data_IF_197160205375
#
_entry.id   IF_197160205375
#
_cell.length_a   1.000
_cell.length_b   1.000
_cell.length_c   1.000
_cell.angle_alpha   90.00
_cell.angle_beta   90.00
_cell.angle_gamma   90.00
#
_symmetry.space_group_name_H-M   'P 1'
#
loop_
_entity.id
_entity.type
_entity.pdbx_description
1 polymer ?
#
# COMPACT_ATOMS: atom_id res chain seq x y z
N UNK A 1 1.63 78.93 54.70
CA UNK A 1 0.54 78.11 55.50
C UNK A 1 -0.72 77.99 55.31
N UNK A 2 -0.87 76.62 54.91
CA UNK A 2 -2.13 75.98 55.28
C UNK A 2 -2.61 74.87 54.83
N UNK A 3 -2.56 73.68 55.69
CA UNK A 3 -2.85 72.44 55.41
C UNK A 3 -4.03 72.17 54.93
N UNK A 4 -4.17 71.56 53.79
CA UNK A 4 -5.49 70.20 53.28
C UNK A 4 -4.88 68.95 52.38
N UNK A 5 -4.87 67.57 52.43
CA UNK A 5 -6.02 66.83 53.13
C UNK A 5 -5.28 65.27 52.80
N UNK A 6 -5.54 64.47 54.12
CA UNK A 6 -5.37 63.45 53.48
C UNK A 6 -6.03 62.29 52.21
N UNK A 7 -5.38 61.71 51.93
CA UNK A 7 -5.83 60.85 50.82
C UNK A 7 -5.29 58.95 51.25
N UNK A 8 -6.57 58.61 51.85
CA UNK A 8 -6.17 56.94 52.21
C UNK A 8 -6.81 56.23 50.92
N UNK A 9 -6.16 55.35 49.87
CA UNK A 9 -6.48 54.74 48.93
C UNK A 9 -6.09 53.29 49.01
N UNK A 10 -7.06 52.63 49.76
CA UNK A 10 -7.43 51.00 49.76
C UNK A 10 -6.35 50.47 48.29
N UNK A 11 -5.97 49.67 48.87
CA UNK A 11 -5.41 48.57 47.97
C UNK A 11 -6.29 47.74 47.82
N UNK A 12 -7.64 47.75 47.08
CA UNK A 12 -8.14 46.53 46.04
C UNK A 12 -7.01 45.07 46.15
N UNK A 13 -6.83 44.42 47.09
CA UNK A 13 -6.37 43.10 46.04
C UNK A 13 -7.09 41.93 45.90
N UNK A 14 -7.44 41.49 44.94
CA UNK A 14 -8.31 40.85 44.20
C UNK A 14 -7.24 39.90 43.89
N UNK A 15 -7.00 38.42 44.78
CA UNK A 15 -6.65 37.36 44.37
C UNK A 15 -7.63 36.28 43.47
N UNK A 16 -7.95 36.41 42.27
CA UNK A 16 -8.59 35.31 40.97
C UNK A 16 -7.61 33.85 41.54
N UNK A 17 -7.95 33.31 42.53
CA UNK A 17 -7.87 31.84 42.01
C UNK A 17 -8.32 31.48 41.04
N UNK A 18 -7.00 30.53 39.80
CA UNK A 18 -7.71 29.93 38.68
C UNK A 18 -7.74 28.69 39.24
N UNK A 19 -8.70 28.45 39.51
CA UNK A 19 -9.77 27.17 39.18
C UNK A 19 -9.19 25.55 38.21
N UNK A 20 -8.83 24.63 38.47
CA UNK A 20 -7.84 23.69 37.73
C UNK A 20 -9.17 23.05 36.53
N UNK A 21 -8.79 23.31 35.93
CA UNK A 21 -9.87 22.76 34.42
C UNK A 21 -9.45 21.01 34.84
N UNK A 22 -10.41 20.46 35.88
CA UNK A 22 -10.65 18.76 35.55
C UNK A 22 -10.72 18.53 33.48
N UNK A 23 -9.97 17.46 33.49
CA UNK A 23 -9.47 17.44 32.27
C UNK A 23 -10.18 16.14 32.36
N UNK A 24 -11.40 15.87 31.88
CA UNK A 24 -12.73 14.69 31.39
C UNK A 24 -11.79 14.07 31.10
N UNK A 25 -11.57 12.79 31.48
CA UNK A 25 -10.72 11.59 30.89
C UNK A 25 -12.07 10.73 29.75
N UNK A 26 -11.37 11.53 28.70
CA UNK A 26 -11.87 10.79 27.26
C UNK A 26 -10.92 11.09 25.96
N UNK A 27 -9.80 10.92 26.32
CA UNK A 27 -8.87 10.98 25.66
C UNK A 27 -7.60 9.81 25.08
N UNK A 28 -8.28 8.31 25.07
CA UNK A 28 -7.77 7.22 24.84
C UNK A 28 -7.04 6.93 23.33
N UNK A 29 -7.49 7.94 22.07
CA UNK A 29 -7.35 7.07 20.90
C UNK A 29 -6.18 8.47 20.29
N UNK A 30 -6.35 9.56 20.80
CA UNK A 30 -4.87 10.79 19.79
C UNK A 30 -3.46 10.28 20.22
N UNK A 31 -3.50 9.81 21.78
CA UNK A 31 -1.91 9.16 21.98
C UNK A 31 -1.17 8.48 21.81
N UNK A 32 -2.02 7.55 21.17
CA UNK A 32 -0.95 6.19 20.42
C UNK A 32 -0.97 6.52 19.09
N UNK A 33 -1.56 7.36 18.21
CA UNK A 33 -0.88 8.00 17.38
C UNK A 33 0.13 8.88 17.36
N UNK A 34 0.33 10.12 18.23
CA UNK A 34 1.02 10.85 18.70
C UNK A 34 2.44 10.36 19.59
N UNK A 35 2.23 9.30 19.73
CA UNK A 35 3.53 8.72 20.61
C UNK A 35 4.80 8.69 19.82
N UNK A 36 5.66 9.59 20.81
CA UNK A 36 7.05 9.52 19.92
C UNK A 36 8.06 8.05 19.65
N UNK A 37 8.99 7.82 19.06
CA UNK A 37 9.67 7.04 18.63
C UNK A 37 10.81 7.25 19.90
N UNK A 38 10.95 5.32 20.89
CA UNK A 38 11.85 5.25 21.45
C UNK A 38 12.85 5.97 21.57
N UNK A 39 13.27 6.22 22.69
CA UNK A 39 14.78 7.38 22.91
C UNK A 39 16.33 6.19 22.28
N UNK A 40 16.21 4.98 22.51
CA UNK A 40 17.12 4.27 21.51
C UNK A 40 17.07 4.44 20.23
N UNK A 41 15.26 4.74 19.58
CA UNK A 41 15.84 4.51 18.60
C UNK A 41 16.03 6.24 17.37
N UNK A 42 15.61 7.06 18.46
CA UNK A 42 16.54 8.48 17.98
C UNK A 42 17.95 8.73 18.43
N UNK A 43 18.89 7.60 19.67
CA UNK A 43 19.79 7.68 19.63
C UNK A 43 20.61 6.95 18.32
N UNK A 44 20.28 5.91 18.15
CA UNK A 44 20.46 5.35 16.91
C UNK A 44 20.01 6.44 15.30
N UNK A 45 18.91 6.82 15.30
CA UNK A 45 18.73 7.79 13.87
C UNK A 45 20.03 8.60 13.74
N UNK A 46 20.49 9.14 15.84
CA UNK A 46 21.78 10.39 15.55
C UNK A 46 23.08 9.90 15.15
N UNK A 47 23.14 8.46 15.02
CA UNK A 47 24.61 7.50 15.22
C UNK A 47 24.67 6.82 13.19
N UNK A 48 23.47 7.04 13.09
CA UNK A 48 23.08 6.66 11.65
C UNK A 48 23.05 7.90 10.45
N UNK A 49 23.20 9.29 11.00
CA UNK A 49 23.14 10.41 10.43
C UNK A 49 21.90 10.62 9.57
N UNK A 50 20.96 10.14 10.66
CA UNK A 50 19.36 10.19 10.03
C UNK A 50 18.31 11.34 10.96
N UNK A 51 17.83 11.89 10.22
CA UNK A 51 17.38 13.00 11.05
C UNK A 51 15.95 12.81 11.50
N UNK A 52 15.17 12.72 12.26
CA UNK A 52 13.70 12.45 13.41
C UNK A 52 12.79 12.61 12.08
N UNK A 53 12.81 13.52 11.02
CA UNK A 53 11.61 13.62 10.13
C UNK A 53 11.67 13.47 8.48
N UNK A 54 13.05 12.92 8.41
CA UNK A 54 13.46 12.47 7.27
C UNK A 54 13.15 11.42 6.36
N UNK A 55 12.74 11.32 5.07
CA UNK A 55 12.03 10.36 3.88
C UNK A 55 12.18 9.10 4.32
N UNK A 56 11.22 8.02 4.75
CA UNK A 56 11.28 6.43 4.68
C UNK A 56 11.31 5.88 3.58
N UNK A 57 11.66 4.39 3.65
CA UNK A 57 11.02 3.35 2.56
C UNK A 57 10.33 2.59 3.27
N UNK A 58 9.44 1.41 2.88
CA UNK A 58 9.16 0.23 3.96
C UNK A 58 9.58 -1.08 3.09
N UNK A 59 10.01 -2.10 3.33
CA UNK A 59 10.14 -3.44 2.99
C UNK A 59 9.28 -3.95 3.71
N UNK A 60 8.61 -5.34 2.72
CA UNK A 60 8.33 -6.34 3.33
C UNK A 60 8.47 -7.79 3.03
N UNK A 61 9.13 -8.63 3.93
CA UNK A 61 9.84 -9.77 3.34
C UNK A 61 8.86 -10.77 4.33
N UNK A 62 7.78 -11.88 3.37
CA UNK A 62 7.01 -12.56 3.80
C UNK A 62 7.70 -13.71 4.35
N UNK A 63 8.35 -14.41 3.78
CA UNK A 63 9.03 -15.99 4.32
C UNK A 63 9.67 -15.50 5.43
N UNK A 64 10.06 -14.44 5.62
CA UNK A 64 11.35 -14.45 6.69
C UNK A 64 9.96 -13.68 7.76
N UNK A 65 9.12 -13.35 7.61
CA UNK A 65 8.25 -12.43 8.08
C UNK A 65 8.57 -11.64 9.30
N UNK A 66 9.14 -10.29 8.48
CA UNK A 66 9.93 -9.21 8.54
C UNK A 66 9.24 -8.28 8.26
N UNK A 67 9.11 -6.84 8.75
CA UNK A 67 9.01 -5.47 7.66
C UNK A 67 10.50 -4.22 8.65
N UNK A 68 11.05 -4.42 7.32
CA UNK A 68 12.44 -3.06 8.01
C UNK A 68 11.20 -1.51 6.92
N UNK A 69 11.96 -0.96 8.39
CA UNK A 69 11.65 0.43 8.06
C UNK A 69 13.47 1.05 7.79
N UNK A 70 13.66 1.50 6.19
CA UNK A 70 14.69 1.94 5.75
C UNK A 70 14.57 3.48 5.84
N UNK A 71 15.14 4.74 6.16
CA UNK A 71 15.24 5.88 6.36
C UNK A 71 16.51 6.70 5.82
N UNK A 72 16.03 7.75 4.87
CA UNK A 72 16.80 8.81 4.36
C UNK A 72 18.52 9.27 5.51
N UNK A 73 19.50 9.00 5.24
CA UNK A 73 20.35 9.90 5.72
C UNK A 73 20.90 11.23 5.33
N UNK A 74 21.52 11.93 5.85
CA UNK A 74 21.91 13.62 5.28
C UNK A 74 22.06 13.25 3.76
N UNK A 75 23.51 11.98 3.67
CA UNK A 75 23.78 12.09 2.32
C UNK A 75 22.88 11.37 0.95
N UNK A 76 21.52 11.73 1.52
CA UNK A 76 20.44 11.17 0.68
C UNK A 76 20.16 10.23 0.23
N UNK A 77 21.12 8.99 0.83
CA UNK A 77 21.21 7.42 0.57
C UNK A 77 20.21 6.94 1.79
N UNK A 78 19.18 5.69 1.80
CA UNK A 78 18.89 5.18 2.53
C UNK A 78 19.83 4.10 3.52
N UNK A 79 19.53 3.79 4.46
CA UNK A 79 19.89 3.08 5.40
C UNK A 79 18.62 2.31 6.45
N UNK A 80 18.96 1.13 6.60
CA UNK A 80 18.61 0.44 7.66
C UNK A 80 17.94 1.10 9.00
N UNK A 81 17.25 1.28 9.44
CA UNK A 81 16.92 1.84 10.92
C UNK A 81 16.29 0.87 11.65
N UNK A 82 15.49 0.43 11.51
CA UNK A 82 14.90 -0.67 11.92
C UNK A 82 14.00 -2.09 11.39
N UNK A 83 13.95 -3.25 11.83
CA UNK A 83 13.37 -4.61 11.38
C UNK A 83 12.34 -4.52 12.92
N UNK A 84 11.51 -5.22 11.89
CA UNK A 84 10.47 -5.82 12.96
C UNK A 84 9.34 -7.07 12.44
N UNK A 85 9.44 -7.66 13.22
CA UNK A 85 8.58 -9.55 13.12
C UNK A 85 7.09 -8.92 12.81
N UNK A 86 6.67 -9.90 11.74
CA UNK A 86 5.26 -10.26 11.25
C UNK A 86 4.64 -10.84 12.57
N UNK A 87 3.55 -10.81 12.84
CA UNK A 87 2.26 -11.31 13.80
C UNK A 87 2.24 -12.85 12.93
N UNK A 88 2.00 -12.33 11.68
CA UNK A 88 0.77 -13.14 10.78
C UNK A 88 0.61 -12.19 9.41
N UNK A 89 1.15 -12.75 8.25
CA UNK A 89 0.55 -11.95 7.13
C UNK A 89 -0.45 -13.62 6.65
N UNK A 90 -1.16 -13.14 5.69
CA UNK A 90 -2.33 -14.32 5.27
C UNK A 90 -1.89 -14.96 3.40
N UNK A 91 -2.33 -16.51 3.39
CA UNK A 91 -2.12 -16.87 2.63
C UNK A 91 -1.02 -17.85 2.23
N UNK A 92 0.20 -17.93 1.60
CA UNK A 92 1.43 -18.25 0.87
C UNK A 92 2.51 -17.14 0.26
N UNK A 93 3.15 -17.36 -0.51
CA UNK A 93 4.08 -17.01 -1.08
C UNK A 93 3.25 -16.76 -2.29
N UNK A 94 3.53 -15.49 -2.78
CA UNK A 94 3.13 -14.93 -4.26
C UNK A 94 1.55 -13.87 -4.09
N UNK A 95 1.60 -13.48 -5.28
CA UNK A 95 0.63 -12.74 -5.53
C UNK A 95 -0.05 -12.40 -5.00
N UNK A 96 -1.58 -11.26 -4.52
CA UNK A 96 -3.00 -11.61 -4.32
C UNK A 96 -2.99 -11.62 -5.99
N UNK A 97 -4.74 -11.84 -5.77
CA UNK A 97 -5.19 -11.96 -7.48
C UNK A 97 -6.75 -11.73 -7.30
N UNK A 98 -7.73 -11.70 -6.14
CA UNK A 98 -9.26 -11.42 -6.08
C UNK A 98 -9.48 -10.65 -4.68
N UNK A 99 -10.50 -10.61 -4.40
CA UNK A 99 -11.58 -10.24 -2.87
C UNK A 99 -11.74 -11.80 -2.65
N UNK A 100 -11.53 -11.75 -1.07
CA UNK A 100 -11.56 -13.43 -0.43
C UNK A 100 -10.56 -14.20 -0.79
N UNK A 101 -9.49 -14.21 -1.35
CA UNK A 101 -8.66 -15.24 -1.18
C UNK A 101 -7.24 -15.04 -0.46
N UNK A 102 -7.83 -14.42 0.77
CA UNK A 102 -7.43 -14.66 1.50
C UNK A 102 -5.68 -14.29 1.58
N UNK A 103 -4.72 -13.56 0.35
CA UNK A 103 -3.55 -13.61 0.04
C UNK A 103 -3.18 -12.18 0.43
N UNK A 104 -1.95 -12.13 1.13
CA UNK A 104 -1.55 -10.81 1.31
C UNK A 104 -0.81 -10.90 0.49
N UNK A 105 -1.06 -9.29 -0.64
CA UNK A 105 0.37 -8.95 -1.68
C UNK A 105 1.63 -8.83 -2.00
N UNK A 106 1.96 -9.29 -3.25
CA UNK A 106 3.58 -8.73 -3.25
C UNK A 106 3.62 -7.80 -4.45
N UNK A 107 4.56 -6.90 -4.22
CA UNK A 107 4.46 -5.89 -5.09
C UNK A 107 4.93 -4.62 -4.72
N UNK A 108 4.89 -3.12 -5.30
CA UNK A 108 5.35 -2.11 -5.64
C UNK A 108 4.00 -1.34 -4.70
N UNK A 109 4.04 -0.75 -3.26
CA UNK A 109 2.60 0.32 -3.38
C UNK A 109 3.22 1.46 -2.75
N UNK A 110 2.32 2.74 -3.00
CA UNK A 110 2.54 4.07 -2.55
C UNK A 110 1.39 4.49 -1.19
N UNK A 111 2.09 4.81 -0.16
CA UNK A 111 1.11 5.50 1.17
C UNK A 111 1.74 6.48 0.87
N UNK A 112 0.12 6.91 1.05
CA UNK A 112 -0.07 8.65 1.38
C UNK A 112 -0.57 8.49 2.69
N UNK A 113 -0.68 10.14 3.65
CA UNK A 113 -0.96 11.16 4.61
C UNK A 113 -2.93 10.17 4.33
N UNK A 114 -3.58 9.97 3.56
CA UNK A 114 -4.49 10.04 3.89
C UNK A 114 -5.10 8.24 3.94
N UNK A 115 -3.31 7.38 3.91
CA UNK A 115 -4.17 6.16 3.81
C UNK A 115 -3.56 5.72 5.42
N UNK A 116 -3.39 6.71 6.59
CA UNK A 116 -2.55 6.09 7.91
C UNK A 116 -4.13 6.47 8.55
N UNK A 117 -4.35 5.36 9.34
CA UNK A 117 -5.68 5.15 10.02
C UNK A 117 -5.06 5.50 11.73
N UNK A 118 -5.29 6.77 12.33
CA UNK A 118 -5.20 6.41 14.16
C UNK A 118 -6.29 6.09 14.73
N UNK A 119 -7.68 5.69 13.72
CA UNK A 119 -8.34 5.31 15.05
C UNK A 119 -9.30 3.86 14.44
N UNK A 120 -7.87 2.79 13.91
CA UNK A 120 -8.22 1.66 13.74
C UNK A 120 -8.64 0.49 14.50
N UNK A 121 -9.53 -0.23 14.50
CA UNK A 121 -10.22 -1.29 15.45
C UNK A 121 -8.82 -2.11 15.87
N UNK A 122 -8.13 -2.37 15.47
CA UNK A 122 -6.34 -3.07 15.32
C UNK A 122 -5.14 -2.10 15.61
N UNK A 123 -5.47 -1.60 16.84
CA UNK A 123 -4.75 -0.47 17.80
C UNK A 123 -4.47 1.07 16.48
N UNK A 124 -3.58 0.52 15.73
CA UNK A 124 -2.95 1.31 14.45
C UNK A 124 -2.77 1.10 13.72
N UNK A 125 -3.33 1.58 12.32
CA UNK A 125 -2.90 1.20 11.26
C UNK A 125 -2.55 2.05 10.06
N UNK A 126 -2.14 1.32 8.83
CA UNK A 126 -1.73 2.29 7.52
C UNK A 126 -2.99 1.34 6.16
N UNK A 127 -3.14 2.11 5.24
CA UNK A 127 -3.79 1.29 4.05
C UNK A 127 -2.82 0.99 3.12
N UNK A 128 -2.07 -0.40 2.94
CA UNK A 128 -1.10 -0.16 1.30
C UNK A 128 -1.39 0.64 0.20
N UNK A 129 -2.67 0.39 -0.16
CA UNK A 129 -2.46 0.86 -1.59
C UNK A 129 -3.02 0.16 -2.60
N UNK A 130 -3.32 -1.35 -1.86
CA UNK A 130 -4.14 -2.67 -3.63
C UNK A 130 -5.18 -2.22 -3.60
N UNK A 131 -5.57 -2.54 -4.67
CA UNK A 131 -4.47 -2.70 -5.72
C UNK A 131 -4.00 -1.69 -7.01
N UNK A 132 -2.76 -1.40 -6.78
CA UNK A 132 -1.98 -0.85 -7.52
C UNK A 132 -2.10 -0.32 -8.87
N UNK A 133 -1.45 0.01 -10.26
CA UNK A 133 -1.70 0.01 -11.44
C UNK A 133 -1.39 -1.19 -11.84
N UNK A 134 -0.41 -1.91 -11.60
CA UNK A 134 0.22 -3.34 -11.94
C UNK A 134 -1.09 -4.80 -11.50
N UNK A 135 -1.64 -4.21 -10.41
CA UNK A 135 -2.87 -5.18 -10.16
C UNK A 135 -3.54 -5.02 -10.95
N UNK A 136 -4.54 -3.66 -11.19
CA UNK A 136 -6.03 -3.36 -11.63
C UNK A 136 -5.64 -3.49 -13.25
N UNK A 137 -4.52 -3.31 -14.19
CA UNK A 137 -4.39 -3.82 -15.43
C UNK A 137 -3.85 -4.95 -15.52
N UNK A 138 -3.82 -5.98 -14.35
CA UNK A 138 -3.26 -7.86 -14.11
C UNK A 138 -5.38 -8.48 -13.94
N UNK A 139 -6.18 -7.06 -13.96
CA UNK A 139 -7.15 -7.61 -13.42
C UNK A 139 -7.57 -7.97 -11.50
N UNK A 140 -6.57 -7.30 -11.21
CA UNK A 140 -6.61 -8.10 -9.86
C UNK A 140 -7.40 -7.29 -9.00
N UNK A 141 -8.06 -8.01 -8.14
CA UNK A 141 -9.61 -7.29 -7.17
C UNK A 141 -9.08 -7.45 -5.74
N UNK A 142 -9.88 -6.34 -4.64
CA UNK A 142 -9.83 -6.67 -3.53
C UNK A 142 -9.54 -5.26 -2.82
N UNK A 143 -9.57 -5.02 -1.31
CA UNK A 143 -9.49 -3.92 -0.83
C UNK A 143 -9.28 -3.96 0.60
N UNK A 144 -8.67 -2.39 1.29
CA UNK A 144 -8.40 -2.57 2.96
C UNK A 144 -7.12 -3.70 3.12
N UNK A 145 -6.14 -3.64 1.98
CA UNK A 145 -4.84 -4.29 2.59
C UNK A 145 -4.46 -3.33 3.64
N UNK A 146 -3.98 -3.75 4.77
CA UNK A 146 -3.41 -3.23 5.84
C UNK A 146 -2.42 -3.47 6.37
N UNK A 147 -1.28 -2.37 7.10
CA UNK A 147 -0.33 -3.20 7.84
C UNK A 147 -0.70 -2.33 9.20
N UNK A 148 -0.87 -3.29 9.89
CA UNK A 148 -1.72 -2.90 11.75
C UNK A 148 -1.14 -3.58 12.92
N UNK A 149 -2.05 -3.55 14.06
CA UNK A 149 -1.84 -4.15 14.98
C UNK A 149 -2.38 -5.38 15.90
N UNK A 150 -2.37 -5.47 16.61
CA UNK A 150 -3.52 -7.13 17.44
C UNK A 150 -3.14 -7.80 16.54
N UNK A 151 -1.87 -8.41 16.67
CA UNK A 151 -1.22 -9.51 16.20
C UNK A 151 -2.40 -10.73 15.56
N UNK A 152 -3.00 -9.98 14.54
CA UNK A 152 -4.50 -11.06 13.76
C UNK A 152 -4.53 -10.55 12.29
N UNK A 153 -4.50 -11.39 11.49
CA UNK A 153 -4.90 -11.12 10.08
C UNK A 153 -5.82 -12.04 9.34
N UNK A 154 -6.50 -11.68 8.20
CA UNK A 154 -7.63 -12.06 6.79
C UNK A 154 -6.77 -11.20 6.05
N UNK A 155 -5.61 -11.09 5.27
CA UNK A 155 -5.48 -10.45 4.13
C UNK A 155 -4.00 -9.57 4.43
N UNK A 156 -3.86 -9.12 5.87
CA UNK A 156 -3.22 -7.81 6.02
C UNK A 156 -1.36 -8.44 6.68
N UNK A 157 -0.96 -7.24 6.78
CA UNK A 157 0.49 -7.27 7.28
C UNK A 157 0.09 -6.89 9.09
N UNK A 158 -0.14 -8.13 9.86
CA UNK A 158 -0.25 -7.89 11.18
C UNK A 158 1.23 -7.98 12.00
N UNK A 159 0.92 -6.76 13.16
CA UNK A 159 2.31 -6.57 14.09
C UNK A 159 2.06 -6.43 15.50
N UNK A 160 2.86 -6.48 16.44
CA UNK A 160 2.25 -6.46 17.61
C UNK A 160 2.31 -4.67 17.58
N UNK A 161 1.26 -4.49 18.66
CA UNK A 161 0.96 -3.15 19.03
C UNK A 161 2.28 -2.25 19.35
N UNK A 162 2.91 -2.69 19.73
CA UNK A 162 4.26 -1.62 20.38
C UNK A 162 5.48 -1.88 18.56
N UNK A 163 5.43 -2.80 17.93
CA UNK A 163 5.93 -2.82 16.09
C UNK A 163 5.24 -1.72 15.50
N UNK A 164 3.99 -1.70 15.36
CA UNK A 164 3.17 -0.55 14.69
C UNK A 164 3.07 0.43 15.12
N UNK A 165 3.33 0.87 16.38
CA UNK A 165 3.35 2.26 17.05
C UNK A 165 4.38 2.75 16.47
N UNK A 166 5.68 2.05 16.52
CA UNK A 166 7.01 2.39 15.88
C UNK A 166 7.08 3.12 14.41
N UNK A 167 6.05 1.62 13.84
CA UNK A 167 6.05 1.64 12.17
C UNK A 167 5.49 2.74 11.97
N UNK A 168 4.09 3.47 12.55
CA UNK A 168 3.31 4.32 12.38
C UNK A 168 4.00 5.98 12.66
N UNK A 169 4.54 5.91 13.40
CA UNK A 169 5.66 7.25 14.09
C UNK A 169 6.30 7.37 12.86
N UNK A 170 7.45 6.35 12.47
CA UNK A 170 7.93 6.60 11.25
C UNK A 170 7.48 6.94 10.32
N UNK A 171 5.91 6.23 9.88
CA UNK A 171 5.22 7.15 8.47
C UNK A 171 4.90 8.82 8.71
N UNK A 172 4.11 8.61 10.07
CA UNK A 172 3.85 10.39 10.33
C UNK A 172 5.30 11.01 10.34
N UNK A 173 6.03 10.49 10.99
CA UNK A 173 7.39 11.74 11.07
C UNK A 173 7.68 12.10 9.67
N UNK A 174 7.83 11.06 8.87
CA UNK A 174 8.29 11.24 7.89
C UNK A 174 7.26 12.77 6.96
N UNK A 175 5.82 11.71 6.60
CA UNK A 175 4.77 13.38 6.62
C UNK A 175 5.11 14.24 6.69
N UNK A 176 5.50 14.70 8.34
CA UNK A 176 5.36 15.98 8.64
C UNK A 176 6.81 16.61 8.72
N UNK A 177 8.13 15.64 8.13
CA UNK A 177 8.82 16.08 7.40
C UNK A 177 8.69 16.15 5.49
N UNK A 178 7.45 16.78 5.05
CA UNK A 178 7.55 16.89 3.82
C UNK A 178 7.88 15.84 2.88
N UNK A 179 7.75 14.90 3.56
CA UNK A 179 7.48 13.29 2.27
C UNK A 179 5.78 13.39 2.29
N UNK A 180 5.29 13.54 0.78
CA UNK A 180 4.39 13.26 0.11
C UNK A 180 3.53 11.90 0.52
N UNK A 181 4.77 11.08 -0.18
CA UNK A 181 4.55 9.24 -0.10
C UNK A 181 5.41 9.15 0.36
N UNK A 182 5.11 7.36 1.15
CA UNK A 182 6.76 7.03 1.35
C UNK A 182 5.84 5.72 0.46
N UNK A 183 7.37 5.27 -0.29
CA UNK A 183 6.81 3.38 -0.93
C UNK A 183 6.68 2.59 0.12
N UNK A 184 6.24 0.97 0.02
CA UNK A 184 6.40 -0.30 0.79
C UNK A 184 6.40 -1.40 -0.38
N UNK A 185 7.54 -2.01 -0.37
CA UNK A 185 7.74 -3.06 -1.06
C UNK A 185 7.66 -4.09 -0.33
N UNK A 186 6.54 -4.52 -0.78
CA UNK A 186 6.44 -6.47 -0.63
C UNK A 186 6.78 -7.48 -1.57
N UNK A 187 8.00 -8.18 -0.78
CA UNK A 187 9.06 -9.28 -1.56
C UNK A 187 8.27 -10.72 -0.98
N UNK A 188 8.14 -11.47 -2.00
CA UNK A 188 8.11 -12.86 -0.93
C UNK A 188 9.24 -13.68 -0.08
N UNK A 189 10.67 -12.97 -0.47
CA UNK A 189 11.83 -13.45 0.68
C UNK A 189 12.59 -12.35 0.12
N UNK A 190 13.49 -12.23 0.80
CA UNK A 190 15.17 -11.57 0.74
C UNK A 190 15.53 -12.07 -1.05
N UNK A 191 15.44 -11.35 -1.65
CA UNK A 191 15.61 -11.91 -3.48
C UNK A 191 16.89 -12.21 -3.66
N UNK A 192 17.54 -12.72 -2.75
CA UNK A 192 19.01 -12.82 -2.62
C UNK A 192 19.46 -14.17 -3.96
N UNK A 193 20.59 -14.50 -4.77
CA UNK A 193 20.43 -15.54 -5.41
C UNK A 193 20.54 -16.77 -4.75
N UNK A 194 20.66 -16.89 -3.95
CA UNK A 194 19.71 -18.56 -3.26
C UNK A 194 18.79 -18.62 -3.08
N UNK A 195 17.86 -17.40 -2.76
CA UNK A 195 16.50 -17.71 -2.57
C UNK A 195 16.19 -17.46 -4.10
N UNK A 196 16.90 -16.75 -5.05
CA UNK A 196 15.81 -17.08 -6.34
C UNK A 196 16.02 -18.08 -7.32
N UNK A 197 17.24 -19.26 -6.43
CA UNK A 197 17.34 -20.28 -7.22
C UNK A 197 16.47 -21.20 -6.34
N UNK A 198 16.44 -20.96 -5.24
CA UNK A 198 15.53 -22.07 -4.78
C UNK A 198 13.89 -22.00 -5.18
N UNK A 199 13.43 -20.94 -5.96
CA UNK A 199 12.37 -21.21 -6.28
C UNK A 199 12.51 -20.85 -7.69
N UNK A 200 13.15 -21.47 -8.75
CA UNK A 200 13.74 -21.35 -10.02
C UNK A 200 12.54 -21.59 -10.70
N UNK A 201 11.76 -22.63 -10.34
CA UNK A 201 10.79 -23.61 -11.14
C UNK A 201 9.37 -23.11 -10.51
N UNK A 202 9.34 -22.23 -9.74
CA UNK A 202 7.45 -21.94 -9.37
C UNK A 202 7.23 -21.11 -10.21
N UNK A 203 5.79 -21.11 -10.35
CA UNK A 203 4.43 -20.24 -11.28
C UNK A 203 4.50 -19.24 -10.95
N UNK A 204 5.12 -18.77 -9.66
CA UNK A 204 5.11 -17.09 -9.34
C UNK A 204 6.94 -16.27 -10.12
N UNK A 205 7.09 -17.68 -10.92
CA UNK A 205 9.36 -17.36 -10.37
C UNK A 205 8.98 -15.95 -11.54
N UNK A 206 8.14 -15.82 -12.64
CA UNK A 206 8.43 -14.71 -13.98
C UNK A 206 7.76 -13.20 -12.83
N UNK A 207 6.83 -13.43 -12.38
CA UNK A 207 6.21 -12.08 -11.30
C UNK A 207 7.52 -11.83 -10.32
N UNK A 208 8.68 -12.74 -9.65
CA UNK A 208 9.52 -12.17 -8.93
C UNK A 208 10.21 -12.07 -9.51
N UNK A 209 11.01 -12.85 -10.89
CA UNK A 209 12.14 -11.71 -11.56
C UNK A 209 11.63 -9.91 -11.62
N UNK A 210 10.19 -9.63 -11.90
CA UNK A 210 10.25 -8.39 -12.26
C UNK A 210 10.29 -7.35 -11.09
N UNK A 211 9.67 -8.22 -9.76
CA UNK A 211 10.50 -7.55 -8.38
C UNK A 211 11.38 -7.47 -8.40
N UNK A 212 12.22 -8.23 -8.71
CA UNK A 212 13.40 -8.45 -8.00
C UNK A 212 14.47 -7.20 -9.09
N UNK A 213 14.08 -6.47 -10.58
CA UNK A 213 14.56 -5.85 -11.04
C UNK A 213 14.49 -4.55 -10.14
N UNK A 214 13.18 -3.93 -9.33
CA UNK A 214 13.14 -2.95 -8.22
C UNK A 214 13.96 -3.44 -7.16
N UNK A 215 13.90 -4.80 -6.54
CA UNK A 215 14.65 -4.56 -5.66
C UNK A 215 16.19 -4.54 -5.55
N UNK A 216 16.95 -4.92 -6.64
CA UNK A 216 18.19 -4.55 -7.08
C UNK A 216 18.91 -3.26 -7.23
N UNK A 217 18.06 -2.25 -8.13
CA UNK A 217 17.90 -0.94 -7.78
C UNK A 217 17.90 -0.40 -6.46
N UNK A 218 17.24 -0.66 -5.82
CA UNK A 218 17.26 -0.10 -4.34
C UNK A 218 18.99 -0.77 -3.82
N UNK A 219 19.08 -1.96 -3.80
CA UNK A 219 20.28 -2.43 -3.26
C UNK A 219 21.68 -1.77 -3.75
N UNK A 220 21.65 -1.27 -4.88
CA UNK A 220 22.76 -1.01 -5.64
C UNK A 220 22.83 0.98 -5.34
N UNK A 221 21.72 1.70 -5.31
CA UNK A 221 21.65 2.84 -4.90
C UNK A 221 21.31 3.12 -3.76
N UNK A 222 20.91 2.29 -2.76
CA UNK A 222 20.11 2.52 -1.46
C UNK A 222 18.92 4.12 -2.09
N UNK A 223 18.98 3.89 -2.92
CA UNK A 223 17.45 4.67 -3.15
C UNK A 223 16.01 4.21 -3.27
N UNK A 224 14.74 4.45 -2.98
CA UNK A 224 13.85 3.75 -3.67
C UNK A 224 13.49 3.82 -5.04
N UNK A 225 13.18 3.12 -6.08
CA UNK A 225 13.12 3.30 -7.53
C UNK A 225 11.94 3.94 -7.98
N UNK A 226 11.91 5.02 -9.01
CA UNK A 226 10.84 4.97 -9.27
C UNK A 226 10.16 3.94 -10.64
N UNK A 227 9.23 3.93 -10.06
CA UNK A 227 7.89 2.57 -10.35
C UNK A 227 7.04 2.74 -11.40
N UNK A 228 7.09 2.65 -12.68
CA UNK A 228 5.86 2.51 -13.47
C UNK A 228 5.37 1.29 -13.61
N UNK A 229 4.04 1.47 -14.40
CA UNK A 229 3.90 0.12 -15.53
C UNK A 229 3.57 0.73 -16.23
N UNK A 230 3.87 -0.42 -17.55
CA UNK A 230 3.49 -0.31 -18.96
C UNK A 230 3.92 -1.88 -19.39
N UNK A 231 2.84 -2.32 -20.40
CA UNK A 231 3.08 -3.79 -21.28
C UNK A 231 2.52 -4.67 -20.02
N UNK A 232 1.33 -4.04 -18.85
CA UNK A 232 1.28 -5.09 -17.86
C UNK A 232 2.17 -5.59 -17.35
N UNK A 233 3.70 -4.70 -16.87
CA UNK A 233 4.76 -5.09 -16.19
C UNK A 233 5.27 -3.97 -15.52
N UNK A 234 6.01 -4.41 -14.56
CA UNK A 234 6.59 -3.43 -14.39
C UNK A 234 7.44 -3.02 -14.56
N UNK A 235 8.19 -1.44 -14.15
CA UNK A 235 9.41 -0.75 -14.62
C UNK A 235 9.94 0.16 -14.12
N UNK A 236 11.06 0.05 -13.73
CA UNK A 236 11.75 1.19 -12.77
C UNK A 236 12.43 2.28 -13.69
N UNK A 237 12.43 3.07 -12.83
CA UNK A 237 13.44 4.46 -13.45
C UNK A 237 13.52 4.64 -15.06
N UNK A 238 12.44 4.77 -15.45
CA UNK A 238 12.38 4.97 -16.90
C UNK A 238 12.27 6.27 -17.20
N UNK A 239 12.84 6.79 -17.75
CA UNK A 239 12.41 8.42 -18.56
C UNK A 239 11.55 8.36 -19.10
N UNK A 240 10.31 8.84 -18.79
CA UNK A 240 9.31 9.29 -19.47
C UNK A 240 9.30 10.76 -20.08
N UNK A 241 10.26 11.78 -19.97
CA UNK A 241 9.99 13.21 -20.70
C UNK A 241 9.14 14.04 -19.99
N UNK A 242 8.08 13.28 -18.46
CA UNK A 242 7.04 14.33 -18.20
C UNK A 242 5.95 13.53 -18.23
N UNK A 243 5.88 12.62 -18.99
CA UNK A 243 4.28 11.89 -19.65
C UNK A 243 4.32 10.76 -18.35
N UNK A 244 2.53 10.67 -18.45
CA UNK A 244 2.48 9.61 -17.58
C UNK A 244 2.46 8.23 -18.47
N UNK A 245 3.05 6.94 -17.65
CA UNK A 245 2.79 6.00 -18.31
C UNK A 245 1.33 5.20 -18.59
N UNK A 246 1.01 4.38 -19.63
CA UNK A 246 -0.43 3.52 -19.57
C UNK A 246 0.16 2.32 -19.02
N UNK A 247 -0.44 1.89 -18.00
CA UNK A 247 -0.20 0.15 -17.49
C UNK A 247 -0.24 -0.64 -18.67
N UNK A 248 -1.06 -0.66 -20.01
CA UNK A 248 -1.64 -1.45 -20.77
C UNK A 248 -0.59 -0.96 -21.96
N UNK A 249 -0.39 0.12 -21.96
CA UNK A 249 0.13 0.99 -23.33
C UNK A 249 1.47 0.06 -23.71
N UNK A 250 2.36 0.57 -24.68
CA UNK A 250 3.82 0.10 -25.01
C UNK A 250 4.84 0.86 -24.07
N UNK A 251 5.98 0.15 -23.56
CA UNK A 251 6.74 0.29 -23.02
C UNK A 251 7.88 1.41 -23.41
N UNK A 252 7.95 2.73 -22.92
CA UNK A 252 9.26 3.74 -23.74
C UNK A 252 10.54 3.04 -23.62
N UNK A 253 11.09 3.49 -24.85
CA UNK A 253 12.36 2.29 -25.24
C UNK A 253 13.47 2.77 -24.36
N UNK A 254 14.07 1.86 -23.58
CA UNK A 254 15.07 2.06 -21.97
C UNK A 254 16.34 2.88 -22.68
N UNK A 255 16.41 4.02 -21.90
CA UNK A 255 17.68 4.36 -22.24
C UNK A 255 18.79 4.43 -20.51
N UNK A 256 19.50 3.53 -20.77
CA UNK A 256 20.12 3.52 -20.02
C UNK A 256 20.56 4.74 -18.84
N UNK A 257 20.63 4.68 -17.91
CA UNK A 257 21.65 5.72 -17.27
C UNK A 257 22.94 4.90 -17.12
N UNK A 258 23.94 5.34 -17.60
CA UNK A 258 25.54 5.07 -17.76
C UNK A 258 26.17 4.81 -16.62
N UNK A 259 25.95 5.59 -15.33
CA UNK A 259 26.23 5.66 -14.43
C UNK A 259 25.72 4.21 -13.48
N UNK A 260 24.20 4.27 -13.72
CA UNK A 260 23.48 3.36 -13.04
C UNK A 260 24.37 1.72 -13.76
N UNK A 261 24.46 1.97 -15.08
CA UNK A 261 24.93 0.76 -15.40
C UNK A 261 26.29 -0.17 -15.26
N UNK A 262 26.91 0.46 -14.88
CA UNK A 262 28.11 0.43 -14.56
C UNK A 262 28.16 -0.22 -13.31
N UNK A 263 27.89 0.28 -12.27
CA UNK A 263 27.57 -0.09 -10.81
C UNK A 263 26.88 -1.65 -10.77
N UNK A 264 26.01 -1.73 -11.52
CA UNK A 264 24.84 -2.73 -12.30
C UNK A 264 25.65 -3.79 -12.24
N UNK A 265 26.66 -3.63 -13.02
CA UNK A 265 27.63 -5.16 -13.93
C UNK A 265 28.32 -5.25 -12.53
N UNK A 266 28.69 -4.56 -11.77
CA UNK A 266 29.47 -5.54 -10.86
C UNK A 266 28.77 -6.54 -10.05
N UNK A 267 27.44 -5.80 -9.67
CA UNK A 267 26.45 -6.74 -8.66
C UNK A 267 25.96 -7.83 -9.38
N UNK A 268 25.56 -7.45 -10.87
CA UNK A 268 25.21 -8.52 -11.87
C UNK A 268 26.08 -9.38 -11.35
N UNK A 269 26.98 -9.59 -11.99
CA UNK A 269 28.44 -10.74 -12.17
C UNK A 269 28.55 -11.04 -10.96
N UNK A 270 28.28 -10.93 -9.93
CA UNK A 270 28.51 -11.14 -8.05
C UNK A 270 26.99 -12.10 -8.01
N UNK A 271 25.49 -11.68 -8.76
CA UNK A 271 24.62 -12.45 -8.28
C UNK A 271 24.65 -13.53 -8.84
N UNK A 272 24.96 -13.43 -10.71
CA UNK A 272 25.15 -14.56 -11.50
C UNK A 272 25.90 -15.66 -10.74
N UNK A 273 27.18 -15.31 -10.80
CA UNK A 273 28.16 -16.34 -10.08
C UNK A 273 27.56 -17.20 -8.42
N UNK A 274 26.87 -16.20 -7.89
CA UNK A 274 26.26 -16.58 -6.63
C UNK A 274 24.96 -17.69 -6.66
N UNK A 275 24.13 -17.07 -8.13
CA UNK A 275 23.12 -17.83 -8.45
C UNK A 275 23.22 -19.47 -9.41
N UNK A 276 24.62 -18.90 -10.04
CA UNK A 276 25.46 -20.56 -10.72
C UNK A 276 25.57 -21.70 -9.34
N UNK A 277 26.33 -21.14 -8.53
CA UNK A 277 26.52 -21.77 -7.05
C UNK A 277 25.46 -22.27 -6.48
N UNK A 278 24.65 -21.75 -5.89
CA UNK A 278 23.58 -21.81 -5.41
C UNK A 278 22.92 -23.25 -6.11
N UNK A 279 23.03 -23.30 -7.49
CA UNK A 279 21.79 -24.06 -8.08
C UNK A 279 22.34 -25.44 -7.67
N UNK A 280 23.91 -25.97 -7.59
CA UNK A 280 24.30 -27.16 -7.22
C UNK A 280 24.39 -27.18 -5.92
N UNK A 281 24.05 -26.75 -4.49
CA UNK A 281 23.88 -26.73 -3.30
C UNK A 281 22.51 -27.51 -2.79
N UNK A 282 22.69 -27.59 -2.37
CA UNK A 282 21.25 -28.93 -1.26
C UNK A 282 20.42 -27.58 -0.28
N UNK A 283 19.84 -26.96 -0.30
CA UNK A 283 18.86 -25.79 0.06
C UNK A 283 17.79 -26.24 0.82
N UNK A 284 17.25 -25.78 1.54
CA UNK A 284 16.26 -25.42 2.32
C UNK A 284 14.89 -25.72 1.28
N UNK A 285 13.84 -26.74 1.15
CA UNK A 285 13.03 -26.79 0.75
C UNK A 285 12.22 -24.90 0.64
N UNK A 286 12.02 -25.31 -0.63
CA UNK A 286 11.01 -24.09 -0.71
C UNK A 286 9.52 -24.05 0.37
N UNK A 287 9.17 -22.56 0.73
CA UNK A 287 7.81 -22.18 1.25
C UNK A 287 6.61 -22.21 0.60
N UNK A 288 5.41 -22.57 0.81
CA UNK A 288 4.53 -22.80 0.16
C UNK A 288 3.66 -21.92 -0.75
N UNK A 289 3.45 -21.63 -1.74
CA UNK A 289 3.45 -20.58 -2.89
C UNK A 289 1.92 -21.16 -3.25
N UNK A 290 0.84 -19.90 -3.72
CA UNK A 290 0.06 -19.75 -4.20
C UNK A 290 0.27 -20.16 -5.77
N UNK A 291 -0.80 -21.16 -6.77
CA UNK A 291 -0.49 -21.91 -7.77
C UNK A 291 -1.63 -20.84 -8.64
N UNK A 292 -1.61 -19.33 -8.01
CA UNK A 292 -2.41 -18.85 -9.43
C UNK A 292 -3.96 -18.33 -8.98
N UNK A 293 -4.19 -18.13 -10.20
CA UNK A 293 -5.70 -17.64 -10.25
C UNK A 293 -6.90 -18.74 -9.51
N UNK A 294 -6.13 -19.67 -10.33
CA UNK A 294 -7.66 -20.99 -10.03
C UNK A 294 -7.02 -21.26 -8.46
N UNK A 295 -5.91 -21.34 -7.42
CA UNK A 295 -6.04 -21.48 -6.67
C UNK A 295 -6.98 -20.83 -5.56
N UNK A 296 -6.81 -19.00 -5.98
CA UNK A 296 -7.38 -18.36 -5.39
C UNK A 296 -8.46 -18.06 -5.43
N UNK A 297 -9.21 -18.56 -6.85
CA UNK A 297 -10.63 -18.62 -6.63
C UNK A 297 -11.14 -19.89 -5.77
N UNK A 298 -10.75 -21.07 -6.18
CA UNK A 298 -10.99 -22.24 -4.38
C UNK A 298 -10.81 -21.16 -3.05
N UNK A 299 -9.94 -20.74 -2.67
CA UNK A 299 -9.93 -19.72 -0.93
C UNK A 299 -11.15 -18.67 -1.65
N UNK A 300 -11.04 -18.29 -2.59
CA UNK A 300 -12.60 -16.75 -2.17
C UNK A 300 -13.55 -17.51 -2.24
N UNK A 301 -14.31 -18.43 -2.73
CA UNK A 301 -15.33 -19.15 -2.94
C UNK A 301 -15.64 -19.93 -1.30
N UNK A 302 -14.53 -20.70 -0.55
CA UNK A 302 -14.04 -21.08 0.46
C UNK A 302 -14.44 -19.92 1.41
N UNK A 303 -14.18 -18.28 1.48
CA UNK A 303 -14.59 -17.42 2.11
C UNK A 303 -15.35 -17.24 1.96
N UNK A 304 -16.47 -17.15 0.61
CA UNK A 304 -17.63 -16.82 0.61
C UNK A 304 -18.67 -17.52 1.60
N UNK A 305 -18.50 -19.10 1.29
CA UNK A 305 -18.89 -19.81 2.25
C UNK A 305 -18.92 -19.84 3.39
N UNK A 306 -18.17 -19.74 4.50
CA UNK A 306 -17.70 -19.19 5.30
C UNK A 306 -18.76 -17.56 5.66
N UNK A 307 -18.64 -16.98 5.22
CA UNK A 307 -18.62 -15.89 5.54
C UNK A 307 -20.49 -16.02 5.74
N UNK A 308 -21.06 -16.43 4.41
CA UNK A 308 -22.30 -17.00 4.92
C UNK A 308 -23.20 -18.36 5.80
N UNK A 309 -22.11 -18.50 6.29
CA UNK A 309 -22.56 -19.22 7.58
C UNK A 309 -22.30 -20.61 7.36
N UNK A 310 -22.01 -21.11 6.10
CA UNK A 310 -21.86 -22.21 5.28
C UNK A 310 -20.73 -23.29 6.37
N UNK A 311 -20.54 -24.29 6.61
CA UNK A 311 -19.10 -25.29 7.29
C UNK A 311 -18.75 -25.59 6.53
N UNK A 312 -17.20 -24.77 6.26
CA UNK A 312 -16.18 -25.35 5.65
C UNK A 312 -15.13 -25.34 6.47
N UNK A 313 -14.49 -26.06 5.62
CA UNK A 313 -12.90 -26.75 6.13
C UNK A 313 -12.37 -25.30 7.24
N UNK A 314 -11.06 -25.86 8.02
CA UNK A 314 -10.54 -24.95 9.12
C UNK A 314 -10.04 -23.97 8.16
N UNK A 315 -9.31 -25.07 7.54
CA UNK A 315 -7.86 -24.20 6.66
C UNK A 315 -8.25 -23.92 4.97
N UNK A 316 -7.97 -22.84 4.87
CA UNK A 316 -8.84 -22.43 3.12
C UNK A 316 -8.05 -23.93 2.25
N UNK A 317 -8.42 -24.25 0.87
CA UNK A 317 -8.13 -25.08 0.19
C UNK A 317 -6.77 -24.79 -0.37
N UNK A 318 -6.03 -25.56 -0.67
CA UNK A 318 -4.69 -25.42 -1.13
C UNK A 318 -4.38 -26.66 -2.76
N UNK A 319 -3.55 -26.06 -3.23
CA UNK A 319 -3.31 -26.85 -4.22
C UNK A 319 -2.04 -27.61 -4.29
N UNK A 320 -1.20 -26.68 -3.13
CA UNK A 320 0.69 -26.76 -2.55
C UNK A 320 0.26 -26.61 -1.01
N UNK A 321 1.46 -27.73 -0.29
CA UNK A 321 0.96 -28.86 -0.71
C UNK A 321 -0.54 -29.27 -0.90
N UNK A 322 -1.15 -30.18 -1.53
CA UNK A 322 -2.40 -30.49 -1.39
C UNK A 322 -3.01 -30.23 -0.06
N UNK A 323 -3.91 -29.84 0.39
CA UNK A 323 -4.39 -29.16 1.65
C UNK A 323 -4.79 -30.61 2.56
N UNK A 324 -4.19 -30.77 3.52
CA UNK A 324 -3.99 -32.41 4.47
C UNK A 324 -5.63 -33.10 4.76
N UNK A 325 -6.65 -31.85 4.58
CA UNK A 325 -7.83 -32.07 5.24
C UNK A 325 -8.67 -32.81 3.51
N UNK A 326 -9.13 -33.81 3.92
CA UNK A 326 -9.90 -35.04 3.38
C UNK A 326 -11.35 -34.08 3.01
N UNK A 327 -12.03 -34.11 2.43
CA UNK A 327 -13.05 -33.77 1.84
C UNK A 327 -14.54 -33.85 3.48
N UNK A 328 -13.95 -35.30 4.17
CA UNK A 328 -14.97 -35.47 4.84
C UNK A 328 -13.99 -35.75 5.95
N UNK A 329 -13.53 -34.56 6.67
CA UNK A 329 -12.76 -33.85 7.80
C UNK A 329 -14.46 -33.65 8.61
N UNK A 330 -14.10 -33.99 9.92
CA UNK A 330 -15.30 -33.97 11.05
C UNK A 330 -16.15 -32.66 10.72
N UNK A 331 -15.55 -31.45 10.35
CA UNK A 331 -15.96 -30.44 10.60
C UNK A 331 -16.44 -29.78 9.41
N UNK A 332 -16.89 -30.33 7.70
CA UNK A 332 -17.15 -30.19 6.46
C UNK A 332 -18.58 -30.80 6.55
N UNK A 333 -19.25 -29.51 5.98
CA UNK A 333 -20.95 -29.96 5.87
C UNK A 333 -20.64 -31.08 4.99
N UNK A 334 -21.21 -32.41 5.43
CA UNK A 334 -21.17 -33.57 4.29
C UNK A 334 -22.15 -32.85 2.87
N UNK A 335 -21.37 -32.89 2.39
CA UNK A 335 -22.15 -32.46 0.63
C UNK A 335 -23.02 -34.15 0.61
N UNK A 336 -24.68 -33.51 0.48
CA UNK A 336 -25.90 -34.34 0.48
C UNK A 336 -25.73 -34.85 -1.15
N UNK A 337 -25.01 -36.20 -1.40
CA UNK A 337 -25.57 -36.39 -2.57
C UNK A 337 -26.63 -36.90 -3.27
N UNK A 338 -27.81 -35.52 -2.90
CA UNK A 338 -28.62 -36.04 -3.91
C UNK A 338 -29.13 -34.91 -4.40
N UNK A 339 -28.49 -34.52 -6.08
CA UNK A 339 -29.08 -34.08 -6.93
C UNK A 339 -28.10 -34.52 -8.25
N UNK A 340 -28.68 -35.85 -8.35
CA UNK A 340 -27.76 -36.18 -9.81
C UNK A 340 -29.12 -37.49 -9.61
N UNK A 341 -30.19 -37.23 -10.60
CA UNK A 341 -31.13 -38.31 -10.59
C UNK A 341 -32.21 -37.60 -10.85
N UNK A 342 -33.05 -36.50 -11.26
CA UNK A 342 -34.63 -36.04 -12.10
C UNK A 342 -34.73 -35.08 -12.74
N UNK A 343 -34.50 -35.03 -13.64
CA UNK A 343 -35.25 -34.41 -14.54
C UNK A 343 -35.01 -34.48 -16.30
N UNK A 344 -35.41 -35.68 -16.63
CA UNK A 344 -35.82 -35.54 -17.45
C UNK A 344 -36.98 -36.53 -17.93
N UNK A 345 -38.11 -35.78 -18.14
CA UNK A 345 -39.45 -35.71 -19.11
C UNK A 345 -39.88 -34.44 -19.50
N UNK A 346 -40.37 -34.21 -20.54
CA UNK A 346 -41.57 -33.06 -20.92
C UNK A 346 -42.96 -33.28 -20.77
N UNK A 347 -43.08 -31.63 -20.70
CA UNK A 347 -44.52 -31.93 -21.22
C UNK A 347 -44.95 -30.25 -21.36
N UNK A 348 -45.15 -30.18 -22.65
CA UNK A 348 -45.34 -28.88 -23.14
C UNK A 348 -46.62 -28.14 -22.88
N UNK A 349 -47.05 -27.03 -22.55
CA UNK A 349 -48.17 -26.12 -23.33
C UNK A 349 -47.83 -24.99 -23.31
N UNK A 350 -48.17 -23.98 -24.41
CA UNK A 350 -48.38 -22.50 -24.83
C UNK A 350 -49.07 -21.56 -24.37
N UNK A 351 -48.86 -20.21 -24.05
CA UNK A 351 -48.54 -18.91 -24.40
C UNK A 351 -49.71 -18.67 -24.39
N UNK A 352 -50.07 -17.16 -24.00
CA UNK A 352 -50.93 -16.28 -24.14
C UNK A 352 -49.93 -15.00 -23.78
N UNK A 353 -50.10 -13.82 -24.60
CA UNK A 353 -49.52 -12.59 -24.98
C UNK A 353 -50.02 -11.48 -24.36
N UNK A 354 -49.92 -10.42 -23.65
CA UNK A 354 -49.83 -8.89 -23.52
C UNK A 354 -51.00 -8.33 -23.68
N UNK A 355 -51.86 -7.40 -23.19
CA UNK A 355 -51.27 -5.67 -23.60
C UNK A 355 -51.36 -4.93 -21.91
N UNK A 356 -50.56 -3.99 -22.16
CA UNK A 356 -49.96 -2.91 -21.07
C UNK A 356 -51.45 -1.89 -21.03
N UNK A 357 -51.43 -1.36 -19.58
CA UNK A 357 -51.45 -0.16 -19.42
C UNK A 357 -51.45 0.88 -18.22
N UNK A 358 -51.50 1.35 -18.16
CA UNK A 358 -50.68 2.63 -16.87
C UNK A 358 -51.88 3.22 -15.92
N UNK A 359 -52.07 2.92 -14.41
CA UNK A 359 -51.83 5.21 -14.46
C UNK A 359 -50.79 5.44 -12.84
N UNK A 360 -49.71 6.17 -13.20
CA UNK A 360 -50.29 7.63 -12.64
C UNK A 360 -50.13 7.80 -10.62
N UNK A 361 -49.05 7.75 -10.24
CA UNK A 361 -48.77 9.49 -9.77
C UNK A 361 -49.46 9.50 -7.99
N UNK A 362 -48.18 9.83 -7.21
CA UNK A 362 -47.75 10.79 -6.78
C UNK A 362 -46.53 10.81 -5.76
N UNK A 363 -45.45 11.49 -6.01
CA UNK A 363 -45.22 12.68 -5.31
C UNK A 363 -44.03 12.52 -4.32
N UNK A 364 -43.01 12.92 -3.92
CA UNK A 364 -42.12 13.68 -4.51
C UNK A 364 -40.61 14.06 -4.45
N UNK A 365 -40.22 14.69 -5.17
CA UNK A 365 -38.58 14.87 -5.20
C UNK A 365 -38.62 16.55 -5.10
N UNK A 366 -37.67 17.01 -4.53
CA UNK A 366 -37.12 18.14 -4.49
C UNK A 366 -35.50 18.00 -4.89
N UNK A 367 -35.45 18.99 -6.19
CA UNK A 367 -34.32 18.72 -7.42
C UNK A 367 -33.65 19.98 -6.91
N UNK A 368 -32.37 20.09 -7.31
CA UNK A 368 -31.39 21.22 -7.10
C UNK A 368 -31.75 22.10 -8.88
N UNK A 369 -31.56 23.07 -8.59
CA UNK A 369 -32.31 24.31 -9.59
C UNK A 369 -30.70 24.90 -10.10
N UNK A 370 -30.10 24.60 -11.35
CA UNK A 370 -29.19 25.06 -12.41
C UNK A 370 -30.08 25.89 -13.33
N UNK A 371 -30.02 27.56 -13.31
CA UNK A 371 -30.41 28.08 -14.24
C UNK A 371 -29.31 28.43 -15.63
N UNK A 372 -29.54 28.14 -16.90
CA UNK A 372 -29.13 28.77 -17.83
C UNK A 372 -29.75 30.00 -18.29
N UNK A 373 -29.27 31.14 -18.86
CA UNK A 373 -30.21 31.40 -20.34
C UNK A 373 -29.05 32.31 -20.88
N UNK A 374 -29.19 32.69 -21.88
CA UNK A 374 -28.37 32.76 -22.75
C UNK A 374 -28.60 34.29 -23.26
N UNK A 375 -27.08 34.47 -23.95
CA UNK A 375 -26.84 36.17 -24.62
C UNK A 375 -25.55 35.97 -25.74
N UNK A 376 -26.23 36.58 -27.04
CA UNK A 376 -24.99 36.45 -28.03
C UNK A 376 -23.96 37.19 -27.98
N UNK A 377 -23.40 36.67 -29.36
CA UNK A 377 -21.66 37.61 -28.90
C UNK A 377 -21.57 39.06 -29.44
N UNK A 378 -20.23 39.07 -28.87
CA UNK A 378 -19.55 40.98 -28.86
C UNK A 378 -18.10 40.62 -29.45
N UNK A 379 -17.57 40.74 -30.13
CA UNK A 379 -16.18 40.79 -31.17
C UNK A 379 -15.64 41.25 -30.52
N UNK A 380 -14.03 41.74 -29.91
CA UNK A 380 -12.83 42.53 -30.21
C UNK A 380 -11.86 42.23 -31.35
N UNK A 381 -11.57 43.38 -32.23
CA UNK A 381 -10.51 43.16 -33.18
C UNK A 381 -8.91 42.98 -32.93
N UNK A 382 -8.55 42.85 -34.06
CA UNK A 382 -7.08 42.33 -34.08
C UNK A 382 -6.17 43.50 -33.28
N UNK A 383 -5.05 43.37 -32.50
CA UNK A 383 -4.02 44.43 -33.11
C UNK A 383 -2.43 43.86 -33.14
N UNK A 384 -1.69 43.72 -34.17
CA UNK A 384 -0.95 43.24 -34.92
C UNK A 384 0.50 44.31 -33.91
N UNK A 385 1.90 43.53 -34.12
CA UNK A 385 3.09 44.16 -33.28
C UNK A 385 3.98 45.10 -33.44
N UNK A 386 4.08 45.57 -32.93
CA UNK A 386 5.32 46.58 -33.25
C UNK A 386 6.77 46.68 -32.66
N UNK A 387 7.59 45.90 -33.14
CA UNK A 387 8.99 46.09 -33.13
C UNK A 387 9.63 46.97 -32.66
N UNK A 388 10.64 47.09 -32.45
CA UNK A 388 12.03 48.13 -32.69
C UNK A 388 13.06 47.85 -31.27
N UNK A 389 14.16 47.08 -31.76
CA UNK A 389 15.39 47.46 -31.68
C UNK A 389 16.36 47.78 -30.21
N UNK A 390 16.97 46.93 -30.01
CA UNK A 390 18.13 46.66 -29.65
C UNK A 390 19.32 47.93 -29.81
N UNK A 391 20.31 48.26 -28.92
CA UNK A 391 21.39 49.24 -29.35
C UNK A 391 22.41 49.77 -28.12
N UNK A 392 22.94 49.46 -27.35
CA UNK A 392 24.46 49.73 -26.41
C UNK A 392 24.51 50.29 -25.87
N UNK A 393 25.24 49.49 -24.71
CA UNK A 393 26.44 49.51 -24.43
C UNK A 393 27.55 50.93 -24.12
N UNK A 394 27.52 50.80 -22.37
CA UNK A 394 29.23 51.22 -22.08
C UNK A 394 28.95 52.90 -21.82
N UNK A 395 29.54 53.14 -20.32
CA UNK A 395 30.23 53.60 -19.63
C UNK A 395 29.62 54.27 -18.34
N UNK A 396 30.88 53.76 -17.31
CA UNK A 396 31.98 53.76 -17.14
C UNK A 396 32.37 52.95 -15.53
N UNK A 397 33.32 52.63 -15.46
CA UNK A 397 34.52 51.94 -14.65
C UNK A 397 35.63 51.17 -15.22
#
# INVERSE_FOLDING_TARGET
MKFRTALLASFFLTATFLSGCQESSNLPQIGKATQELPKKLQDKMVAKNMEKYSPIVVRVFKEESVVEIWKQTRTGKYDLISTYNICKWSGKLGPKYMEGDRQAPEGFYTIRPSQMNPNSNYYLAFNIGFPNAYDQVNGRTGQHLMVHGACSSSGCYSMSDENIAQIYAFGRDSFKGGQREFQLQAFPFRMTAENMARYRNDPNYKFWTMLKEGYDIFEVTKRPPKVDVCEKRYVFNRNTDGKALTPAGVCPVATPDAALQTAFASYQKKYDDAFSSAREKKMKAPAPTIQGVEEASLVADWSRKRASGVQVSREPPSLTPASKETPDAPDIAKENAVASKAAVSNEKTASTVVPAQKPEVAGQSLAEEEAQNSGAPVTPAAGEPQTKKSLWKLFGG
#
